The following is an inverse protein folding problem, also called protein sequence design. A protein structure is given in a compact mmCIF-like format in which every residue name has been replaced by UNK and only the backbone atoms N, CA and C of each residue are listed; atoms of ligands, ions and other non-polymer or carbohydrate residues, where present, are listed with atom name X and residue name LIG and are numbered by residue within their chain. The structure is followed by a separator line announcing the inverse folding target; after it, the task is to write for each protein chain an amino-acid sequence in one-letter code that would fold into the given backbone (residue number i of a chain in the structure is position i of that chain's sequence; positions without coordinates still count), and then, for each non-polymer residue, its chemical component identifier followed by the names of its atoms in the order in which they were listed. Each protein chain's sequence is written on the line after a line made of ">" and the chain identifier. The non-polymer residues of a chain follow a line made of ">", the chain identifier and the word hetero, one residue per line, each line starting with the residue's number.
data_IF_304480736878
#
_entry.id   IF_304480736878
#
_cell.length_a   1.000
_cell.length_b   1.000
_cell.length_c   1.000
_cell.angle_alpha   90.00
_cell.angle_beta   90.00
_cell.angle_gamma   90.00
#
_symmetry.space_group_name_H-M   'P 1'
#
loop_
_entity.id
_entity.type
_entity.pdbx_description
1 polymer ?
#
# COMPACT_ATOMS: atom_id res chain seq x y z
N UNK A 1 22.33 9.74 31.58
CA UNK A 1 22.52 8.41 30.91
C UNK A 1 21.00 7.69 30.61
N UNK A 2 20.81 7.11 29.45
CA UNK A 2 19.19 6.47 29.05
C UNK A 2 18.66 5.63 30.30
N UNK A 3 17.58 5.31 30.40
CA UNK A 3 16.78 5.10 31.46
C UNK A 3 17.10 3.42 30.78
N UNK A 4 17.08 3.06 30.06
CA UNK A 4 17.34 1.70 29.53
C UNK A 4 17.72 1.80 28.43
N UNK A 5 18.72 0.34 28.25
CA UNK A 5 19.31 -0.17 26.63
C UNK A 5 19.06 -0.97 25.70
N UNK A 6 18.22 -2.06 26.81
CA UNK A 6 17.44 -3.11 25.69
C UNK A 6 15.46 -3.06 26.59
N UNK A 7 14.87 -2.24 26.08
CA UNK A 7 13.49 -2.23 26.67
C UNK A 7 12.88 -3.04 25.93
N UNK A 8 12.31 -4.16 26.81
CA UNK A 8 10.97 -5.13 26.07
C UNK A 8 9.59 -5.08 26.68
N UNK A 9 8.39 -5.47 26.15
CA UNK A 9 7.56 -5.73 27.22
C UNK A 9 6.39 -7.06 27.50
N UNK A 10 6.02 -7.23 28.24
CA UNK A 10 5.75 -8.53 27.83
C UNK A 10 4.25 -8.79 29.20
N UNK A 11 3.90 -9.54 29.38
CA UNK A 11 2.49 -10.20 30.46
C UNK A 11 3.04 -10.87 31.44
N UNK A 12 2.23 -10.48 32.27
CA UNK A 12 2.20 -11.52 33.52
C UNK A 12 0.89 -11.55 34.27
N UNK A 13 0.14 -12.30 34.21
CA UNK A 13 -1.40 -12.31 34.64
C UNK A 13 -1.70 -11.76 32.99
N UNK A 14 -2.78 -10.96 34.19
CA UNK A 14 -3.58 -9.55 32.88
C UNK A 14 -2.84 -8.25 32.96
N UNK A 15 -1.64 -8.09 33.35
CA UNK A 15 -0.87 -7.27 33.65
C UNK A 15 0.03 -7.34 32.04
N UNK A 16 0.63 -6.05 31.42
CA UNK A 16 1.34 -5.62 30.81
C UNK A 16 2.46 -4.76 31.55
N UNK A 17 3.31 -4.60 31.61
CA UNK A 17 5.06 -4.37 32.05
C UNK A 17 6.01 -4.13 31.49
N UNK A 18 6.71 -3.39 31.06
CA UNK A 18 8.19 -3.13 30.56
C UNK A 18 9.33 -3.38 31.82
N UNK A 19 10.37 -3.59 30.82
CA UNK A 19 11.68 -3.96 31.13
C UNK A 19 12.95 -3.43 30.52
N UNK A 20 14.09 -3.77 31.46
CA UNK A 20 15.32 -4.56 30.62
C UNK A 20 15.28 -5.65 30.50
N UNK A 21 15.77 -6.09 29.38
CA UNK A 21 15.89 -7.64 28.75
C UNK A 21 17.68 -7.55 29.54
N UNK A 22 17.60 -8.95 30.61
CA UNK A 22 18.73 -9.87 31.01
C UNK A 22 19.59 -10.80 30.54
N UNK A 23 19.09 -10.90 29.87
CA UNK A 23 19.06 -13.16 29.25
C UNK A 23 17.82 -13.07 28.09
N UNK A 24 18.35 -13.74 27.35
CA UNK A 24 17.45 -14.78 25.99
C UNK A 24 17.83 -16.05 25.95
N UNK A 25 17.80 -16.95 26.34
CA UNK A 25 17.71 -18.34 25.90
C UNK A 25 16.82 -18.65 26.03
N UNK A 26 17.60 -20.13 25.08
CA UNK A 26 16.20 -20.97 24.41
C UNK A 26 14.62 -20.48 24.33
N UNK A 27 14.32 -19.49 23.98
CA UNK A 27 12.76 -18.44 23.70
C UNK A 27 12.52 -18.45 25.34
N UNK A 28 13.30 -18.15 26.26
CA UNK A 28 13.08 -17.79 27.55
C UNK A 28 13.67 -16.52 27.60
N UNK A 29 12.80 -15.69 28.35
CA UNK A 29 13.46 -14.39 28.21
C UNK A 29 13.82 -13.94 30.27
N UNK A 30 14.91 -14.07 30.72
CA UNK A 30 14.70 -13.06 31.59
C UNK A 30 14.62 -11.80 31.96
N UNK A 31 13.67 -11.13 32.77
CA UNK A 31 13.46 -9.30 32.65
C UNK A 31 13.38 -8.94 33.70
N UNK A 32 13.96 -7.93 33.92
CA UNK A 32 13.94 -6.66 35.20
C UNK A 32 12.73 -6.27 35.38
N UNK A 33 12.00 -5.85 36.00
CA UNK A 33 10.46 -4.83 35.98
C UNK A 33 11.02 -3.44 36.25
N UNK A 34 10.31 -2.49 35.28
CA UNK A 34 10.22 -1.19 35.52
C UNK A 34 8.98 -0.59 36.13
N UNK A 35 8.60 0.15 36.65
CA UNK A 35 7.28 0.97 36.54
C UNK A 35 7.41 2.41 35.46
N UNK A 36 5.63 2.42 35.28
CA UNK A 36 5.75 3.66 34.63
C UNK A 36 5.86 3.16 32.86
N UNK A 37 5.92 3.87 31.69
CA UNK A 37 6.13 4.07 30.33
C UNK A 37 7.16 4.52 30.19
N UNK A 38 7.81 4.01 29.22
CA UNK A 38 8.74 4.09 27.90
C UNK A 38 8.53 6.22 27.96
N UNK A 39 7.54 6.74 27.63
CA UNK A 39 7.10 7.78 27.38
C UNK A 39 6.77 8.44 28.57
N UNK A 40 6.65 8.22 29.64
CA UNK A 40 6.07 8.68 30.56
C UNK A 40 7.53 8.76 32.28
N UNK A 41 8.90 7.94 31.37
CA UNK A 41 9.58 7.36 32.38
C UNK A 41 9.74 6.06 32.97
N UNK A 42 10.36 5.58 33.72
CA UNK A 42 10.38 4.19 33.65
C UNK A 42 11.49 4.01 35.18
N UNK A 43 10.73 3.56 36.52
CA UNK A 43 11.66 2.97 37.56
C UNK A 43 12.38 1.65 37.25
N UNK A 44 13.25 1.36 37.42
CA UNK A 44 13.76 -0.07 37.69
C UNK A 44 13.15 -0.53 39.27
N UNK A 45 12.81 -1.76 39.30
CA UNK A 45 12.41 -2.23 41.05
C UNK A 45 13.56 -3.70 40.77
N UNK A 46 13.45 -4.05 42.11
CA UNK A 46 14.23 -5.53 42.03
C UNK A 46 13.66 -6.66 41.55
N UNK A 47 12.30 -6.96 41.44
CA UNK A 47 11.81 -7.67 40.96
C UNK A 47 12.00 -8.26 39.18
N UNK A 48 12.15 -9.33 39.46
CA UNK A 48 12.32 -10.28 38.07
C UNK A 48 11.47 -11.37 37.76
N UNK A 49 11.33 -11.35 36.44
CA UNK A 49 10.46 -12.35 35.44
C UNK A 49 11.15 -13.03 34.92
N UNK A 50 10.69 -14.83 34.86
CA UNK A 50 10.92 -15.32 33.51
C UNK A 50 10.04 -15.69 32.33
N UNK A 51 9.75 -15.22 31.10
CA UNK A 51 8.78 -14.96 30.66
C UNK A 51 8.97 -15.95 29.24
N UNK A 52 8.06 -16.40 28.34
CA UNK A 52 8.03 -16.88 27.57
C UNK A 52 7.77 -16.18 25.89
N UNK A 53 7.03 -15.48 26.24
CA UNK A 53 5.94 -14.23 25.14
C UNK A 53 6.71 -13.05 25.79
N UNK A 54 6.73 -12.09 24.48
CA UNK A 54 7.43 -11.21 24.50
C UNK A 54 5.98 -10.27 23.76
N UNK A 55 5.61 -9.39 24.23
CA UNK A 55 4.38 -8.26 23.52
C UNK A 55 5.12 -7.15 22.30
N UNK A 56 4.81 -6.70 21.28
CA UNK A 56 5.24 -5.69 20.60
C UNK A 56 5.89 -4.50 21.77
N UNK A 57 7.01 -4.21 21.57
CA UNK A 57 7.78 -3.17 22.58
C UNK A 57 7.02 -1.91 22.90
N UNK A 58 6.08 -1.63 21.81
CA UNK A 58 5.29 -0.44 22.46
C UNK A 58 3.82 -0.72 22.43
N UNK A 59 3.45 0.08 23.67
CA UNK A 59 1.49 -0.73 23.80
C UNK A 59 0.65 -0.45 22.43
N UNK A 60 0.74 0.82 22.21
CA UNK A 60 0.21 1.27 20.76
C UNK A 60 0.86 2.80 20.39
N UNK A 61 1.00 3.20 18.99
CA UNK A 61 1.36 4.46 18.38
C UNK A 61 0.14 5.44 16.86
N UNK A 62 -0.26 6.46 17.81
CA UNK A 62 -1.29 7.02 16.37
C UNK A 62 -1.19 6.68 15.45
N UNK A 63 0.32 6.91 14.88
CA UNK A 63 0.47 6.21 13.18
C UNK A 63 1.65 5.61 13.60
N UNK A 64 2.11 4.75 12.06
CA UNK A 64 3.15 4.08 11.54
C UNK A 64 3.42 4.68 10.06
N UNK A 65 4.91 5.09 10.20
CA UNK A 65 5.18 5.68 8.71
C UNK A 65 6.58 5.11 8.47
N UNK A 66 6.12 4.69 7.03
CA UNK A 66 7.61 3.59 6.11
C UNK A 66 8.05 4.93 5.07
N UNK A 67 9.13 4.03 4.91
CA UNK A 67 10.18 4.88 3.71
C UNK A 67 10.37 3.71 2.88
N UNK A 68 10.07 3.58 2.03
CA UNK A 68 10.04 2.93 0.58
C UNK A 68 11.45 3.10 -0.12
N UNK A 69 11.51 1.99 -0.64
CA UNK A 69 13.03 2.41 -1.77
C UNK A 69 14.07 3.08 -0.60
N UNK A 70 14.23 3.28 0.28
CA UNK A 70 15.41 3.64 1.36
C UNK A 70 16.85 3.32 0.91
N UNK A 71 16.52 1.93 0.52
CA UNK A 71 17.76 1.10 0.29
C UNK A 71 18.43 1.16 -1.49
N UNK A 72 19.93 2.13 -1.46
CA UNK A 72 19.72 2.00 -3.02
C UNK A 72 19.81 0.79 -3.46
N UNK A 73 20.32 -0.05 -2.84
CA UNK A 73 20.81 -1.73 -3.32
C UNK A 73 19.53 -2.49 -3.78
N UNK A 74 18.47 -1.97 -2.66
CA UNK A 74 17.02 -2.54 -3.45
C UNK A 74 16.21 -1.78 -4.55
N UNK A 75 16.27 -0.45 -4.87
CA UNK A 75 16.15 0.35 -5.85
C UNK A 75 16.88 -0.14 -6.94
N UNK A 76 18.12 -0.71 -7.04
CA UNK A 76 18.89 -1.50 -8.25
C UNK A 76 18.33 -2.55 -8.93
N UNK A 77 17.87 -3.37 -7.65
CA UNK A 77 17.49 -4.97 -7.61
C UNK A 77 16.38 -5.43 -8.60
N UNK A 78 14.94 -4.15 -7.91
CA UNK A 78 14.09 -3.93 -8.45
C UNK A 78 14.01 -3.12 -9.63
N UNK A 79 14.65 -2.31 -9.88
CA UNK A 79 14.77 -1.94 -11.60
C UNK A 79 14.01 -0.30 -11.40
N UNK A 80 14.18 -0.44 -10.12
CA UNK A 80 13.50 1.43 -10.01
C UNK A 80 13.90 2.45 -9.69
N UNK A 81 14.18 3.96 -10.15
CA UNK A 81 14.83 4.64 -9.64
C UNK A 81 14.90 5.13 -8.66
N UNK A 82 16.67 5.35 -8.15
CA UNK A 82 16.40 5.88 -6.77
C UNK A 82 15.87 7.48 -6.70
N UNK A 83 15.15 7.45 -5.72
CA UNK A 83 14.16 8.80 -5.78
C UNK A 83 15.20 9.36 -4.77
N UNK A 84 14.88 10.79 -5.19
CA UNK A 84 15.72 12.36 -4.32
C UNK A 84 15.08 12.03 -3.20
N UNK A 85 13.74 12.02 -3.09
CA UNK A 85 13.06 12.00 -1.76
C UNK A 85 12.37 10.69 -1.07
N UNK A 86 13.02 10.15 -0.07
CA UNK A 86 11.43 9.20 0.38
C UNK A 86 10.59 9.04 0.43
N UNK A 87 9.85 7.86 -0.56
CA UNK A 87 8.72 8.08 -0.75
C UNK A 87 8.04 7.38 0.16
N UNK A 88 7.29 8.36 0.96
CA UNK A 88 6.76 7.93 2.57
C UNK A 88 5.01 7.44 2.39
N UNK A 89 4.98 6.31 3.35
CA UNK A 89 3.47 6.37 3.43
C UNK A 89 3.31 5.17 4.53
N UNK A 90 2.11 5.00 5.32
CA UNK A 90 1.54 4.29 6.73
C UNK A 90 1.17 3.33 6.95
N UNK A 91 0.53 2.98 7.63
CA UNK A 91 -0.41 1.70 8.15
C UNK A 91 -1.36 2.32 9.58
N UNK A 92 -2.17 1.92 9.46
CA UNK A 92 -2.84 1.99 10.70
C UNK A 92 -2.36 1.65 12.49
N UNK A 93 -2.54 1.87 13.56
CA UNK A 93 -1.91 1.80 14.54
C UNK A 93 -2.42 -0.19 14.66
N UNK A 94 -3.29 -0.01 14.53
CA UNK A 94 -4.17 -1.54 14.79
C UNK A 94 -2.99 -3.49 13.99
N UNK A 95 -2.46 -1.96 12.71
CA UNK A 95 -1.60 -3.37 12.00
C UNK A 95 -0.25 -4.02 13.14
N UNK A 96 -0.04 -3.07 14.59
CA UNK A 96 1.17 -3.47 15.20
C UNK A 96 0.93 -5.01 15.81
N UNK A 97 1.74 -5.62 15.79
CA UNK A 97 1.88 -7.28 15.96
C UNK A 97 3.02 -7.62 17.15
N UNK A 98 2.71 -8.15 18.31
CA UNK A 98 3.70 -8.52 18.44
C UNK A 98 4.85 -9.51 18.03
N UNK A 99 6.07 -9.98 18.86
CA UNK A 99 7.23 -10.86 18.48
C UNK A 99 5.89 -12.38 18.06
N UNK A 100 6.14 -13.32 16.68
CA UNK A 100 5.86 -14.49 16.40
C UNK A 100 4.43 -14.44 16.91
N UNK A 101 3.96 -13.20 17.04
CA UNK A 101 2.51 -13.47 16.91
C UNK A 101 1.97 -14.04 15.48
N UNK A 102 1.08 -14.78 14.93
CA UNK A 102 0.27 -14.91 13.95
C UNK A 102 -0.56 -13.80 13.42
N UNK A 103 -0.11 -13.70 12.42
CA UNK A 103 -0.88 -12.51 11.85
C UNK A 103 -1.85 -13.27 10.95
N UNK A 104 -2.98 -13.22 10.85
CA UNK A 104 -3.78 -13.84 10.48
C UNK A 104 -3.94 -13.16 8.92
N UNK A 105 -3.66 -13.75 7.79
CA UNK A 105 -3.73 -13.18 6.44
C UNK A 105 -4.85 -13.82 5.86
N UNK A 106 -5.68 -13.25 5.09
CA UNK A 106 -6.73 -13.56 4.36
C UNK A 106 -6.01 -15.34 3.01
N UNK A 107 -6.90 -16.01 2.87
CA UNK A 107 -5.80 -16.62 1.97
C UNK A 107 -5.83 -16.73 0.74
N UNK A 108 -6.51 -15.20 0.33
CA UNK A 108 -6.44 -14.67 -1.07
C UNK A 108 -5.06 -13.90 -1.27
N UNK A 109 -4.80 -13.42 -0.48
CA UNK A 109 -3.73 -12.72 -0.56
C UNK A 109 -2.63 -13.14 0.32
N UNK A 110 -2.46 -14.24 0.39
CA UNK A 110 -1.70 -15.04 1.05
C UNK A 110 -0.44 -15.56 -0.33
N UNK A 111 -0.71 -15.55 -1.49
CA UNK A 111 0.51 -15.62 -2.73
C UNK A 111 1.04 -14.48 -3.19
N UNK A 112 0.43 -13.40 -2.18
CA UNK A 112 0.70 -11.79 -3.28
C UNK A 112 1.80 -11.57 -1.71
N UNK A 113 2.09 -12.33 -0.54
CA UNK A 113 2.50 -11.25 0.29
C UNK A 113 4.38 -11.08 -0.11
N UNK A 114 4.53 -10.12 0.52
CA UNK A 114 5.76 -10.09 0.22
C UNK A 114 6.52 -9.28 2.03
N UNK A 115 7.76 -9.85 2.41
CA UNK A 115 8.10 -9.78 3.47
C UNK A 115 9.25 -8.41 3.45
N UNK A 116 9.01 -7.32 4.02
CA UNK A 116 9.97 -5.98 3.96
C UNK A 116 10.47 -6.45 5.51
N UNK A 117 11.93 -6.92 5.54
CA UNK A 117 11.97 -6.52 6.95
C UNK A 117 12.83 -5.22 7.52
N UNK A 118 12.94 -4.70 8.03
CA UNK A 118 13.08 -3.06 7.97
C UNK A 118 13.63 -2.73 9.34
N UNK A 119 14.41 -1.81 9.71
CA UNK A 119 14.80 -1.06 10.90
C UNK A 119 13.76 -0.21 11.06
N UNK A 120 12.93 -0.07 12.07
CA UNK A 120 11.75 0.85 12.52
C UNK A 120 12.59 1.72 14.12
N UNK A 121 12.42 3.25 13.53
CA UNK A 121 12.45 4.27 14.34
C UNK A 121 11.28 4.55 15.45
N UNK A 122 11.37 4.33 16.90
CA UNK A 122 10.69 4.22 17.79
C UNK A 122 10.72 6.31 18.39
N UNK A 123 10.03 7.07 17.48
CA UNK A 123 9.82 8.20 18.17
C UNK A 123 9.40 8.53 19.51
N UNK A 124 10.04 8.93 20.65
CA UNK A 124 9.52 9.35 21.83
C UNK A 124 9.25 10.51 22.34
N UNK A 125 8.95 11.75 21.72
CA UNK A 125 8.73 13.00 21.94
C UNK A 125 7.72 13.36 20.59
N UNK A 126 7.14 14.67 20.70
CA UNK A 126 5.74 15.09 19.87
C UNK A 126 7.07 16.08 18.71
N UNK A 127 6.82 15.83 17.77
CA UNK A 127 8.21 16.31 16.78
C UNK A 127 7.10 17.44 15.82
N UNK A 128 7.69 18.10 15.11
CA UNK A 128 7.54 19.13 14.17
C UNK A 128 8.69 19.77 13.67
N UNK A 129 9.04 19.91 12.54
CA UNK A 129 9.93 21.10 11.94
C UNK A 129 11.18 20.94 12.76
N UNK A 130 12.01 19.57 13.23
CA UNK A 130 13.08 19.44 13.71
C UNK A 130 13.95 19.42 12.72
N UNK A 131 15.21 19.65 13.46
CA UNK A 131 16.63 19.70 12.08
C UNK A 131 17.26 18.59 11.99
N UNK A 132 18.49 18.18 11.14
CA UNK A 132 18.49 17.14 11.28
C UNK A 132 19.91 16.92 12.45
N UNK A 133 20.51 17.91 12.66
CA UNK A 133 20.95 17.78 13.87
C UNK A 133 20.39 17.44 15.15
N UNK A 134 19.27 17.92 15.20
CA UNK A 134 18.61 17.49 16.58
C UNK A 134 17.35 16.47 16.63
N UNK A 135 17.40 15.53 15.26
CA UNK A 135 16.34 14.54 15.39
C UNK A 135 16.72 13.33 16.20
N UNK A 136 17.73 12.89 16.45
CA UNK A 136 18.10 11.96 17.58
C UNK A 136 17.99 12.27 18.96
N UNK A 137 17.30 13.32 19.30
CA UNK A 137 17.01 13.37 20.45
C UNK A 137 15.34 13.33 20.80
N UNK A 138 14.79 13.16 19.37
CA UNK A 138 13.28 12.41 19.45
C UNK A 138 12.85 10.86 19.22
N UNK A 139 14.21 10.37 19.44
CA UNK A 139 14.16 8.79 19.16
C UNK A 139 14.33 8.48 20.20
N UNK A 140 13.03 7.61 20.77
CA UNK A 140 13.60 6.64 21.68
C UNK A 140 14.30 5.31 21.75
N UNK A 141 14.02 4.79 20.75
CA UNK A 141 15.10 3.45 20.31
C UNK A 141 14.95 3.18 18.87
N UNK A 142 15.22 2.01 18.56
CA UNK A 142 15.19 1.18 17.20
C UNK A 142 14.83 -0.01 17.94
N UNK A 143 14.01 -1.05 16.53
CA UNK A 143 13.67 -2.38 16.77
C UNK A 143 13.41 -2.49 15.64
N UNK A 144 13.04 -3.86 15.09
CA UNK A 144 12.90 -4.25 13.95
C UNK A 144 11.35 -4.41 13.43
N UNK A 145 11.09 -4.19 12.20
CA UNK A 145 9.86 -4.11 11.91
C UNK A 145 9.80 -5.43 11.05
N UNK A 146 8.66 -5.66 10.70
CA UNK A 146 8.27 -6.25 9.01
C UNK A 146 7.04 -5.74 8.50
N UNK A 147 7.10 -5.25 7.01
CA UNK A 147 5.92 -4.59 6.74
C UNK A 147 5.65 -5.71 5.53
N UNK A 148 3.84 -5.59 5.82
CA UNK A 148 2.99 -6.18 4.34
C UNK A 148 2.56 -4.98 3.59
N UNK A 149 3.24 -4.52 2.59
CA UNK A 149 2.54 -3.62 1.86
C UNK A 149 1.43 -3.37 1.61
N UNK A 150 0.77 -2.02 2.04
CA UNK A 150 -0.20 -1.10 1.51
C UNK A 150 -0.25 0.14 2.12
N UNK A 151 -0.59 1.31 1.57
CA UNK A 151 -1.00 2.72 1.86
C UNK A 151 -1.23 3.85 1.36
N UNK A 152 -2.44 3.37 2.23
CA UNK A 152 -3.98 4.07 1.29
C UNK A 152 -4.55 3.50 0.22
N UNK A 153 -5.88 3.59 0.38
CA UNK A 153 -6.39 2.84 -1.01
C UNK A 153 -8.18 4.00 -1.12
N UNK A 154 -8.25 4.12 -2.41
CA UNK A 154 -9.58 4.73 -3.03
C UNK A 154 -10.43 3.67 -2.81
N UNK A 155 -10.52 2.37 -3.34
CA UNK A 155 -11.47 0.92 -2.16
C UNK A 155 -10.52 0.35 -2.05
N UNK A 156 -11.60 -0.22 -0.66
CA UNK A 156 -10.86 -0.98 0.55
C UNK A 156 -11.64 -1.99 1.19
N UNK A 157 -11.93 -3.21 1.99
CA UNK A 157 -12.18 -3.81 2.59
C UNK A 157 -12.96 -3.03 3.64
N UNK A 158 -14.75 -3.77 3.85
CA UNK A 158 -15.12 -3.03 4.57
C UNK A 158 -15.82 -4.47 5.41
N UNK A 159 -15.81 -4.30 6.58
CA UNK A 159 -16.23 -5.56 7.76
C UNK A 159 -17.87 -5.33 7.49
N UNK A 160 -18.28 -4.19 7.66
CA UNK A 160 -19.45 -4.66 7.48
C UNK A 160 -20.63 -4.84 6.57
N UNK A 161 -19.36 -4.90 5.44
CA UNK A 161 -20.45 -5.50 4.16
C UNK A 161 -19.93 -6.54 3.62
N UNK A 162 -20.58 -7.41 3.06
CA UNK A 162 -20.31 -8.59 2.60
C UNK A 162 -19.23 -8.30 1.31
N UNK A 163 -17.81 -9.43 1.13
CA UNK A 163 -17.25 -9.13 0.47
C UNK A 163 -17.45 -10.33 -0.63
N UNK A 164 -17.11 -10.06 -2.16
CA UNK A 164 -17.30 -11.01 -3.49
C UNK A 164 -16.33 -10.62 -3.96
N UNK A 165 -16.22 -12.07 -4.95
CA UNK A 165 -14.84 -12.21 -5.85
C UNK A 165 -14.62 -11.17 -7.00
N UNK A 166 -13.42 -10.11 -6.62
CA UNK A 166 -12.78 -9.33 -7.71
C UNK A 166 -12.77 -8.34 -7.13
N UNK A 167 -13.52 -7.37 -6.23
CA UNK A 167 -13.61 -6.14 -6.37
C UNK A 167 -13.66 -5.33 -5.23
N UNK A 168 -12.89 -4.60 -4.51
CA UNK A 168 -13.07 -3.83 -3.57
C UNK A 168 -14.29 -3.65 -2.40
N UNK A 169 -14.98 -4.40 -1.30
CA UNK A 169 -15.69 -3.84 -0.58
C UNK A 169 -16.39 -2.37 -0.52
N UNK A 170 -16.02 -1.64 -0.55
CA UNK A 170 -16.38 0.15 -0.62
C UNK A 170 -15.29 0.66 -0.65
N UNK A 171 -15.67 2.17 -0.42
CA UNK A 171 -14.83 3.43 -1.03
C UNK A 171 -14.14 3.67 0.27
N UNK A 172 -13.58 3.98 0.67
CA UNK A 172 -12.67 4.56 1.37
C UNK A 172 -13.28 5.67 1.99
N UNK A 173 -13.29 5.74 3.24
CA UNK A 173 -14.01 6.73 4.24
C UNK A 173 -13.19 7.80 4.24
N UNK A 174 -13.52 9.07 4.05
CA UNK A 174 -13.11 10.44 3.97
C UNK A 174 -12.39 11.02 2.54
N UNK A 175 -12.60 9.56 2.00
CA UNK A 175 -12.50 10.24 0.19
C UNK A 175 -13.23 10.60 -0.49
N UNK A 176 -13.96 11.35 -1.28
CA UNK A 176 -15.25 11.33 -1.75
C UNK A 176 -14.66 11.04 -3.25
N UNK A 177 -15.02 9.75 -3.14
CA UNK A 177 -14.56 8.88 -4.54
C UNK A 177 -15.84 9.09 -5.49
N UNK A 178 -15.39 9.06 -6.26
CA UNK A 178 -16.62 9.11 -7.65
C UNK A 178 -15.84 8.85 -8.65
N UNK A 179 -17.01 8.18 -10.63
CA UNK A 179 -16.37 7.21 -11.02
C UNK A 179 -16.91 8.41 -12.43
N UNK A 180 -16.26 9.08 -13.33
CA UNK A 180 -16.31 10.01 -14.33
C UNK A 180 -16.06 9.20 -15.31
N UNK A 181 -17.32 9.52 -16.56
CA UNK A 181 -16.57 9.54 -18.38
C UNK A 181 -16.18 10.37 -18.62
N UNK A 182 -15.05 9.80 -18.99
CA UNK A 182 -14.45 10.71 -19.65
C UNK A 182 -15.03 11.24 -21.14
N UNK A 183 -15.58 10.76 -21.45
CA UNK A 183 -16.80 11.28 -22.93
C UNK A 183 -17.52 12.98 -22.82
N UNK A 184 -17.46 13.72 -21.05
CA UNK A 184 -17.91 14.72 -21.02
C UNK A 184 -17.21 15.66 -21.59
N UNK A 185 -17.55 16.70 -21.72
CA UNK A 185 -17.00 18.13 -21.69
C UNK A 185 -16.68 18.57 -20.28
N UNK A 186 -15.25 19.01 -20.43
CA UNK A 186 -14.55 19.32 -18.93
C UNK A 186 -15.11 19.98 -17.96
N UNK A 187 -16.23 20.05 -17.72
CA UNK A 187 -16.93 20.44 -16.51
C UNK A 187 -17.87 19.08 -15.73
N UNK A 188 -17.45 17.69 -16.05
CA UNK A 188 -17.49 16.48 -15.12
C UNK A 188 -18.23 16.35 -14.27
N UNK A 189 -19.35 16.53 -14.98
CA UNK A 189 -20.71 16.35 -14.18
C UNK A 189 -20.63 14.42 -13.94
N UNK A 190 -20.42 13.95 -13.04
CA UNK A 190 -20.62 12.45 -12.54
C UNK A 190 -22.41 12.13 -13.16
N UNK A 191 -22.09 11.29 -14.18
CA UNK A 191 -23.21 10.01 -14.58
C UNK A 191 -23.41 9.49 -13.43
N UNK A 192 -24.94 9.75 -13.12
CA UNK A 192 -25.10 8.74 -12.01
C UNK A 192 -25.55 7.49 -11.76
N UNK A 193 -25.70 7.13 -13.10
CA UNK A 193 -25.74 6.05 -13.89
C UNK A 193 -24.53 5.19 -14.54
N UNK A 194 -23.44 5.77 -14.65
CA UNK A 194 -22.50 5.20 -15.27
C UNK A 194 -21.61 3.83 -14.28
N UNK A 195 -21.87 3.13 -14.87
CA UNK A 195 -21.18 1.77 -14.21
C UNK A 195 -20.01 1.69 -14.30
N UNK A 196 -19.05 2.78 -14.91
CA UNK A 196 -17.35 2.73 -15.31
C UNK A 196 -16.98 3.50 -15.93
N UNK A 197 -15.73 4.03 -15.92
CA UNK A 197 -15.38 5.19 -15.78
C UNK A 197 -14.15 5.64 -15.17
N UNK A 198 -13.44 6.86 -15.18
CA UNK A 198 -11.95 7.18 -14.31
C UNK A 198 -12.19 7.28 -13.01
N UNK A 199 -11.38 7.00 -12.05
CA UNK A 199 -11.47 7.16 -10.56
C UNK A 199 -10.87 8.57 -10.59
N UNK A 200 -11.84 9.27 -9.89
CA UNK A 200 -12.22 10.65 -9.36
C UNK A 200 -11.94 10.53 -7.94
N UNK A 201 -11.56 12.00 -7.49
CA UNK A 201 -11.55 12.20 -6.26
C UNK A 201 -12.62 13.98 -6.05
N UNK A 202 -13.63 14.34 -5.76
CA UNK A 202 -14.47 15.37 -6.18
C UNK A 202 -14.36 16.76 -4.69
N UNK A 203 -13.29 16.05 -4.28
CA UNK A 203 -12.94 17.07 -3.45
C UNK A 203 -11.56 17.09 -2.33
N UNK A 204 -11.02 17.38 -1.78
CA UNK A 204 -9.91 17.42 -0.83
C UNK A 204 -9.81 16.17 0.29
N UNK A 205 -8.67 15.25 0.57
CA UNK A 205 -8.69 14.33 1.29
C UNK A 205 -7.56 14.46 2.23
N UNK A 206 -7.59 13.63 3.10
CA UNK A 206 -6.70 13.62 4.64
C UNK A 206 -4.91 14.02 4.25
N UNK A 207 -5.07 12.63 3.29
CA UNK A 207 -3.89 12.44 2.43
C UNK A 207 -3.66 12.71 0.99
N UNK A 208 -4.01 13.77 0.44
CA UNK A 208 -3.96 14.43 -0.72
C UNK A 208 -2.59 15.29 -0.38
N UNK A 209 -1.45 14.94 -1.61
CA UNK A 209 -0.46 15.47 -1.38
C UNK A 209 -0.26 16.91 -1.42
N UNK A 210 0.12 18.03 -0.77
CA UNK A 210 0.01 19.34 -1.18
C UNK A 210 0.34 19.97 -1.63
N UNK A 211 1.29 19.64 -2.52
CA UNK A 211 2.23 19.26 -4.12
C UNK A 211 3.28 19.02 -4.38
N UNK A 212 3.89 18.96 -5.80
CA UNK A 212 5.54 18.18 -5.82
C UNK A 212 6.48 19.58 -5.45
N UNK A 213 7.47 18.65 -4.66
CA UNK A 213 8.37 19.85 -5.04
C UNK A 213 9.42 19.80 -6.26
N UNK A 214 9.78 21.18 -5.96
CA UNK A 214 11.11 21.24 -7.01
C UNK A 214 10.86 22.20 -8.38
N UNK A 215 11.76 22.50 -9.18
CA UNK A 215 10.74 23.27 -10.40
C UNK A 215 9.69 22.83 -11.05
N UNK A 216 8.78 24.01 -11.37
CA UNK A 216 7.40 23.63 -11.58
C UNK A 216 6.64 22.13 -10.84
N UNK A 217 7.30 22.14 -9.57
CA UNK A 217 6.39 21.37 -9.06
C UNK A 217 4.87 21.08 -8.87
N UNK A 218 4.24 22.32 -8.58
CA UNK A 218 2.81 22.59 -8.65
C UNK A 218 2.51 22.73 -9.93
N UNK A 219 2.88 22.56 -11.20
CA UNK A 219 2.09 23.06 -12.54
C UNK A 219 2.42 21.20 -12.68
N UNK A 220 3.56 20.36 -12.19
CA UNK A 220 3.86 18.90 -12.65
C UNK A 220 2.64 18.06 -11.60
N UNK A 221 2.11 18.85 -10.42
CA UNK A 221 1.06 18.19 -9.59
C UNK A 221 -0.32 18.40 -10.59
N UNK A 222 -0.68 19.74 -10.94
CA UNK A 222 -1.91 20.11 -11.19
C UNK A 222 -2.00 19.48 -12.46
N UNK A 223 -0.69 18.85 -13.98
CA UNK A 223 -1.05 18.09 -14.56
C UNK A 223 -0.87 16.92 -14.32
N UNK A 224 -0.32 15.89 -13.26
CA UNK A 224 -0.84 14.64 -12.73
C UNK A 224 -2.57 14.26 -12.64
N UNK A 225 -2.97 15.28 -11.87
CA UNK A 225 -4.21 15.07 -11.38
C UNK A 225 -5.19 16.18 -11.46
N UNK A 226 -5.12 16.83 -11.82
CA UNK A 226 -5.70 17.97 -12.08
C UNK A 226 -5.93 18.28 -13.23
N UNK A 227 -5.33 18.13 -14.51
CA UNK A 227 -5.84 18.52 -15.86
C UNK A 227 -6.81 17.89 -16.77
N UNK A 228 -6.94 17.28 -16.00
CA UNK A 228 -8.57 16.32 -16.89
C UNK A 228 -9.91 16.92 -16.40
N UNK A 229 -9.92 17.31 -15.58
CA UNK A 229 -11.18 18.04 -14.48
C UNK A 229 -10.77 18.60 -13.71
N UNK A 230 -11.40 20.37 -14.10
CA UNK A 230 -11.08 21.42 -13.20
C UNK A 230 -11.35 20.92 -11.53
N UNK A 231 -10.33 21.37 -10.92
CA UNK A 231 -10.50 21.11 -9.87
C UNK A 231 -11.34 19.81 -8.58
N UNK A 232 -10.85 18.68 -9.93
CA UNK A 232 -11.63 17.31 -9.24
C UNK A 232 -9.83 16.62 -9.25
N UNK A 233 -9.74 15.66 -7.96
CA UNK A 233 -8.65 14.92 -8.53
C UNK A 233 -8.82 13.53 -9.65
N UNK A 234 -7.56 13.23 -10.20
CA UNK A 234 -7.65 11.98 -11.55
C UNK A 234 -6.73 11.09 -10.83
N UNK A 235 -7.41 9.93 -10.61
CA UNK A 235 -6.37 9.09 -9.87
C UNK A 235 -5.24 8.23 -11.19
N UNK A 236 -5.73 7.63 -12.27
CA UNK A 236 -5.43 7.50 -13.32
C UNK A 236 -5.73 6.10 -13.48
N UNK A 237 -6.97 5.55 -12.60
CA UNK A 237 -7.09 4.28 -12.94
C UNK A 237 -8.68 4.70 -13.52
N UNK A 238 -8.88 3.12 -14.36
CA UNK A 238 -10.04 2.84 -15.32
C UNK A 238 -10.83 2.04 -14.25
N UNK A 239 -12.37 2.24 -13.18
CA UNK A 239 -12.61 1.28 -12.67
C UNK A 239 -14.29 1.45 -12.97
N UNK A 240 -15.61 0.34 -12.19
CA UNK A 240 -16.00 0.06 -12.41
C UNK A 240 -16.97 -0.32 -10.74
N UNK A 241 -18.26 0.40 -11.34
CA UNK A 241 -18.73 -0.17 -9.53
C UNK A 241 -20.19 -1.29 -10.22
N UNK A 242 -19.79 -2.09 -9.44
CA UNK A 242 -21.13 -3.10 -9.16
C UNK A 242 -22.35 -2.23 -9.10
N UNK A 243 -23.57 -3.01 -9.91
CA UNK A 243 -24.40 -2.15 -9.61
C UNK A 243 -25.86 -2.84 -8.25
N UNK A 244 -25.39 -4.07 -8.31
CA UNK A 244 -26.31 -3.73 -6.10
C UNK A 244 -25.09 -3.85 -5.66
N UNK A 245 -24.04 -4.43 -5.56
CA UNK A 245 -22.90 -4.75 -4.28
C UNK A 245 -22.40 -3.69 -3.71
N UNK A 246 -21.77 -2.82 -4.91
CA UNK A 246 -21.71 -1.63 -4.73
C UNK A 246 -20.12 -1.28 -4.80
N UNK A 247 -19.48 -3.01 -5.07
CA UNK A 247 -18.24 -2.82 -4.92
C UNK A 247 -17.58 -1.99 -6.15
N UNK A 248 -16.24 -1.79 -5.75
CA UNK A 248 -15.01 -1.23 -6.73
C UNK A 248 -14.43 -1.93 -7.82
N UNK A 249 -14.39 -2.94 -8.89
CA UNK A 249 -13.75 -3.26 -9.62
C UNK A 249 -12.23 -2.50 -10.63
N UNK A 250 -11.17 -2.56 -9.86
CA UNK A 250 -10.13 -2.14 -11.05
C UNK A 250 -10.10 -2.63 -12.45
N UNK A 251 -10.03 -2.19 -13.48
CA UNK A 251 -9.97 -2.46 -14.56
C UNK A 251 -8.57 -1.98 -14.83
N UNK A 252 -7.77 -1.38 -14.24
CA UNK A 252 -6.58 -1.17 -14.59
C UNK A 252 -6.39 0.51 -15.38
N UNK A 253 -5.09 0.94 -15.67
CA UNK A 253 -4.81 2.27 -15.85
C UNK A 253 -5.64 3.39 -17.23
N UNK A 254 -6.32 3.89 -16.82
CA UNK A 254 -7.12 4.88 -17.30
C UNK A 254 -6.50 5.20 -18.73
N UNK A 255 -4.90 5.67 -18.90
CA UNK A 255 -4.13 5.57 -19.86
C UNK A 255 -3.89 4.66 -20.49
N UNK A 256 -4.17 3.16 -20.37
CA UNK A 256 -3.86 1.92 -20.97
C UNK A 256 -5.71 1.40 -21.44
N UNK A 257 -6.26 2.33 -20.81
CA UNK A 257 -7.80 1.62 -21.58
C UNK A 257 -7.99 1.05 -23.08
N UNK A 258 -8.45 0.19 -23.36
CA UNK A 258 -8.25 -0.21 -25.17
C UNK A 258 -9.43 0.64 -25.24
N UNK A 259 -9.93 0.68 -26.48
CA UNK A 259 -10.46 1.41 -27.26
C UNK A 259 -10.94 0.90 -28.91
N UNK A 260 -10.87 -0.72 -29.19
CA UNK A 260 -11.77 -1.34 -30.18
C UNK A 260 -13.00 -0.66 -30.84
N UNK A 261 -12.82 -0.20 -31.64
CA UNK A 261 -14.99 0.05 -32.28
C UNK A 261 -15.65 0.16 -31.35
N UNK A 262 -15.05 1.60 -30.59
CA UNK A 262 -15.67 2.33 -29.52
C UNK A 262 -16.10 1.73 -28.28
N UNK A 263 -15.17 0.33 -27.79
CA UNK A 263 -15.87 0.14 -26.69
C UNK A 263 -14.55 -0.29 -25.72
N UNK A 264 -14.99 1.18 -24.35
CA UNK A 264 -13.87 1.01 -23.40
C UNK A 264 -13.93 -0.05 -22.91
N UNK A 265 -12.51 -1.08 -22.53
CA UNK A 265 -12.29 -1.76 -21.36
C UNK A 265 -11.14 -1.86 -20.99
N UNK A 266 -11.01 -2.63 -20.23
CA UNK A 266 -9.50 -2.77 -19.22
C UNK A 266 -8.74 -3.69 -19.83
N UNK A 267 -7.64 -3.89 -19.83
CA UNK A 267 -6.03 -4.51 -19.76
C UNK A 267 -6.14 -5.21 -19.31
N UNK A 268 -6.80 -5.35 -18.12
CA UNK A 268 -6.47 -6.65 -16.49
C UNK A 268 -7.80 -7.56 -16.89
N UNK A 269 -8.64 -7.32 -17.99
CA UNK A 269 -9.86 -8.33 -18.23
C UNK A 269 -9.23 -9.51 -19.12
N UNK A 270 -8.17 -9.20 -19.81
CA UNK A 270 -7.49 -9.62 -21.21
C UNK A 270 -6.47 -10.46 -20.10
N UNK A 271 -5.83 -9.92 -19.40
CA UNK A 271 -4.94 -10.50 -17.90
C UNK A 271 -5.45 -11.10 -17.45
N UNK A 272 -6.66 -11.11 -16.78
CA UNK A 272 -7.24 -12.24 -16.07
C UNK A 272 -7.56 -13.63 -16.61
N UNK A 273 -7.88 -13.36 -18.28
CA UNK A 273 -8.24 -14.68 -18.83
C UNK A 273 -6.66 -15.70 -19.14
N UNK A 274 -5.77 -14.67 -18.86
CA UNK A 274 -4.38 -15.17 -19.37
C UNK A 274 -3.90 -16.16 -18.24
N UNK A 275 -4.11 -15.63 -17.10
CA UNK A 275 -3.79 -15.79 -15.59
C UNK A 275 -4.49 -16.93 -15.58
N UNK A 276 -5.79 -17.27 -15.58
CA UNK A 276 -6.76 -18.57 -15.12
C UNK A 276 -6.65 -19.27 -15.91
N UNK A 277 -6.32 -18.99 -17.29
CA UNK A 277 -6.69 -20.20 -18.36
C UNK A 277 -5.25 -20.84 -19.31
N UNK A 278 -4.52 -20.02 -19.08
CA UNK A 278 -3.01 -19.89 -19.65
C UNK A 278 -1.65 -19.84 -18.76
N UNK A 279 -2.04 -20.07 -17.75
CA UNK A 279 -0.83 -19.77 -16.45
C UNK A 279 -0.01 -20.85 -16.54
N UNK A 280 -0.51 -21.89 -17.41
CA UNK A 280 0.96 -22.88 -17.78
C UNK A 280 1.69 -22.94 -18.46
N UNK A 281 1.19 -22.05 -19.50
CA UNK A 281 2.39 -21.77 -20.81
C UNK A 281 2.50 -20.50 -20.66
N UNK A 282 2.10 -19.18 -20.30
CA UNK A 282 2.34 -17.62 -20.41
C UNK A 282 2.85 -17.87 -19.30
N UNK A 283 3.82 -17.05 -18.94
CA UNK A 283 4.78 -16.32 -18.07
C UNK A 283 4.40 -15.11 -17.25
N UNK A 284 4.37 -13.91 -19.07
CA UNK A 284 4.06 -12.92 -18.38
C UNK A 284 3.14 -12.36 -19.78
N UNK A 285 2.37 -11.62 -19.59
CA UNK A 285 1.75 -10.61 -21.02
C UNK A 285 1.46 -9.40 -21.04
N UNK A 286 1.27 -8.65 -21.87
CA UNK A 286 1.20 -7.35 -22.10
C UNK A 286 0.44 -6.90 -23.48
N UNK A 287 -0.84 -5.75 -22.89
CA UNK A 287 -1.61 -5.74 -24.08
C UNK A 287 -1.74 -4.32 -23.94
N UNK A 288 -1.56 -4.15 -25.70
CA UNK A 288 -1.41 -2.77 -26.08
C UNK A 288 -2.15 -2.08 -27.42
N UNK A 289 -2.89 -1.19 -27.00
CA UNK A 289 -3.90 -0.43 -28.20
C UNK A 289 -2.93 0.37 -28.89
N UNK A 290 -2.80 0.01 -30.16
CA UNK A 290 -2.52 0.34 -31.30
C UNK A 290 -3.15 0.94 -32.14
N UNK A 291 -2.85 2.47 -32.48
CA UNK A 291 -3.38 3.07 -34.03
C UNK A 291 -2.53 3.58 -34.59
N UNK A 292 -2.26 3.07 -35.93
CA UNK A 292 -1.65 3.79 -36.84
C UNK A 292 -2.31 4.79 -37.55
N UNK A 293 -1.39 5.84 -38.17
CA UNK A 293 -2.62 6.96 -39.08
C UNK A 293 -3.04 6.44 -39.95
N UNK A 294 -3.30 5.11 -40.63
CA UNK A 294 -3.92 4.45 -41.78
C UNK A 294 -4.98 3.38 -41.13
N UNK A 295 -5.02 3.00 -40.00
CA UNK A 295 -6.15 1.90 -39.12
C UNK A 295 -7.18 2.99 -39.30
N UNK A 296 -8.31 2.44 -39.56
CA UNK A 296 -10.02 3.08 -39.43
C UNK A 296 -10.13 3.27 -38.07
N UNK A 297 -9.14 2.18 -37.06
CA UNK A 297 -9.74 2.36 -35.32
C UNK A 297 -8.48 1.61 -34.82
N UNK A 298 -8.81 1.29 -33.64
CA UNK A 298 -7.43 0.99 -32.62
C UNK A 298 -7.63 -0.46 -32.87
N UNK A 299 -6.42 -1.38 -32.83
CA UNK A 299 -6.29 -2.79 -32.74
C UNK A 299 -5.90 -2.84 -31.75
N UNK A 300 -6.13 -4.12 -30.67
CA UNK A 300 -5.44 -4.82 -29.64
C UNK A 300 -4.50 -5.31 -29.74
N UNK A 301 -2.75 -5.52 -28.88
CA UNK A 301 -2.03 -6.18 -29.67
C UNK A 301 -1.27 -6.62 -28.14
N UNK A 302 -1.67 -7.97 -27.72
CA UNK A 302 -1.37 -9.07 -26.75
C UNK A 302 -0.03 -9.04 -27.05
N UNK A 303 1.20 -9.32 -25.84
CA UNK A 303 2.41 -9.68 -26.50
C UNK A 303 2.35 -10.70 -25.17
N UNK A 304 3.08 -12.19 -25.19
CA UNK A 304 2.89 -12.76 -24.79
C UNK A 304 4.50 -13.45 -24.65
N UNK A 305 4.87 -13.93 -23.23
CA UNK A 305 6.07 -14.03 -22.87
C UNK A 305 5.61 -15.29 -22.37
N UNK A 306 6.71 -16.46 -23.51
CA UNK A 306 5.85 -18.02 -22.86
C UNK A 306 6.96 -18.83 -21.67
N UNK A 307 6.86 -19.59 -21.59
CA UNK A 307 7.47 -20.16 -19.90
C UNK A 307 8.40 -20.93 -21.11
N UNK A 308 9.84 -21.63 -20.59
CA UNK A 308 10.69 -22.10 -21.18
C UNK A 308 10.56 -23.22 -22.08
N UNK A 309 9.42 -24.02 -21.77
CA UNK A 309 8.75 -25.34 -22.30
C UNK A 309 7.45 -25.46 -22.94
N UNK A 310 7.10 -24.16 -22.82
CA UNK A 310 6.21 -23.89 -23.79
C UNK A 310 5.83 -23.46 -24.75
N UNK A 311 5.50 -23.81 -26.08
CA UNK A 311 5.88 -23.28 -27.64
C UNK A 311 4.66 -22.54 -27.67
N UNK A 312 4.61 -21.48 -28.01
CA UNK A 312 3.63 -20.88 -29.01
C UNK A 312 2.86 -21.38 -29.81
N UNK A 313 1.63 -22.37 -29.62
CA UNK A 313 1.12 -22.77 -31.00
C UNK A 313 0.92 -22.22 -31.67
N UNK A 314 1.43 -22.01 -33.12
CA UNK A 314 0.93 -20.80 -34.45
C UNK A 314 -0.04 -21.11 -35.10
N UNK A 315 -1.04 -21.95 -34.39
CA UNK A 315 -2.31 -22.31 -34.99
C UNK A 315 -3.43 -21.18 -34.89
N UNK A 316 -2.97 -20.12 -34.17
CA UNK A 316 -4.26 -19.14 -33.82
C UNK A 316 -3.78 -18.02 -34.39
N UNK A 317 -2.79 -17.65 -35.07
CA UNK A 317 -2.15 -16.76 -36.21
C UNK A 317 -3.93 -17.26 -37.38
N UNK A 318 -5.17 -16.77 -37.45
CA UNK A 318 -6.29 -16.45 -38.48
C UNK A 318 -6.52 -15.11 -38.09
N UNK A 319 -6.30 -14.39 -39.76
CA UNK A 319 -7.05 -13.87 -40.79
C UNK A 319 -6.83 -12.24 -40.07
#
# INVERSE_FOLDING_TARGET
>A
MAAFQNLVRFAVGDRAHYRGLIEAVDGKYKVQRFDGTPFDGVVKTNEEHEVETLLSPIESTPNVIYIGLNYKAHAQESKLPVPTYPPVFTKPADALASPFEKIEIHPDAQPLLDYEGELTVVIGKDAKNVTEEEALDYVLGYTAGNTSDIAGCFGTGNFLLPVHVGGCAGLALGIPVEVYEPSVDSKGVPDADSEAGDLVATAAFPNMPVSFWGQDGNKRYHKAYFAEFDGVWTHGDFVSTHPITKQLFSQGRADGVLNPSGVRFGSSEIYQVIESVFSNEVEDSLCVGQRRPSDNDERVILFLKMKPNAAFLQNSRDE
#
